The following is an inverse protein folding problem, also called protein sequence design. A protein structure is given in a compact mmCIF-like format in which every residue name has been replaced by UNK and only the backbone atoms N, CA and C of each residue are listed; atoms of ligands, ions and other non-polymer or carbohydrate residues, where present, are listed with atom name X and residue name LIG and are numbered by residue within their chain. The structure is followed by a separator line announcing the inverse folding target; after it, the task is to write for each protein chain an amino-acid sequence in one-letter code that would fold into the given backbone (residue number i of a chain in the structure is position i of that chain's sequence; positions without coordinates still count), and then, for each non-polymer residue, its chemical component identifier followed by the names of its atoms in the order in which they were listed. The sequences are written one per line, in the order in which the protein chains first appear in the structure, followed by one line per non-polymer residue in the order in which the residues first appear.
data_IF_100392453002
#
_entry.id   IF_100392453002
#
_cell.length_a   1.000
_cell.length_b   1.000
_cell.length_c   1.000
_cell.angle_alpha   90.00
_cell.angle_beta   90.00
_cell.angle_gamma   90.00
#
_symmetry.space_group_name_H-M   'P 1'
#
loop_
_entity.id
_entity.type
_entity.pdbx_description
1 polymer ?
#
# COMPACT_ATOMS: atom_id res chain seq x y z
N UNK A 1 65.50 -8.43 -20.66
CA UNK A 1 66.08 -9.44 -19.58
C UNK A 1 64.89 -9.39 -18.43
N UNK A 2 64.46 -10.39 -18.02
CA UNK A 2 63.62 -10.23 -16.76
C UNK A 2 62.50 -9.50 -16.08
N UNK A 3 60.97 -10.27 -16.17
CA UNK A 3 60.44 -10.92 -15.84
C UNK A 3 60.05 -9.63 -14.29
N UNK A 4 58.83 -8.93 -13.79
CA UNK A 4 57.75 -9.66 -12.89
C UNK A 4 56.69 -9.15 -12.81
N UNK A 5 55.66 -9.83 -13.41
CA UNK A 5 53.67 -9.72 -13.43
C UNK A 5 53.73 -9.73 -11.94
N UNK A 6 52.85 -8.85 -11.38
CA UNK A 6 52.37 -9.41 -9.80
C UNK A 6 51.21 -8.75 -10.24
N UNK A 7 50.73 -10.21 -10.45
CA UNK A 7 49.03 -10.17 -9.99
C UNK A 7 48.81 -9.61 -8.62
N UNK A 8 47.81 -8.58 -8.15
CA UNK A 8 47.05 -8.65 -7.08
C UNK A 8 45.58 -9.23 -6.98
N UNK A 9 45.51 -9.71 -7.23
CA UNK A 9 43.65 -10.12 -6.98
C UNK A 9 43.47 -9.76 -5.38
N UNK A 10 42.70 -8.47 -5.47
CA UNK A 10 41.62 -7.98 -4.29
C UNK A 10 40.47 -8.40 -4.51
N UNK A 11 39.99 -9.62 -3.70
CA UNK A 11 38.68 -9.58 -3.28
C UNK A 11 38.20 -8.92 -2.36
N UNK A 12 37.59 -8.29 -2.82
CA UNK A 12 36.65 -7.00 -2.22
C UNK A 12 35.34 -7.87 -1.61
N UNK A 13 35.08 -8.46 -0.39
CA UNK A 13 34.70 -9.09 0.52
C UNK A 13 33.54 -8.09 0.31
N UNK A 14 32.21 -8.22 0.43
CA UNK A 14 31.27 -7.48 0.67
C UNK A 14 30.38 -7.49 1.92
N UNK A 15 31.10 -6.53 2.87
CA UNK A 15 31.04 -6.19 4.40
C UNK A 15 29.56 -5.94 4.13
N UNK A 16 28.63 -7.00 4.28
CA UNK A 16 26.93 -6.93 4.56
C UNK A 16 27.30 -6.26 6.05
N UNK A 17 26.80 -4.86 6.23
CA UNK A 17 26.76 -3.89 7.21
C UNK A 17 25.41 -4.63 7.61
N UNK A 18 25.22 -5.08 8.60
CA UNK A 18 23.97 -5.51 9.58
C UNK A 18 24.16 -3.79 10.32
N UNK A 19 23.38 -2.78 9.99
CA UNK A 19 22.85 -1.59 10.91
C UNK A 19 22.73 -2.32 12.30
N UNK A 20 23.04 -2.52 13.36
CA UNK A 20 21.92 -1.91 14.33
C UNK A 20 21.67 -0.99 14.41
N UNK A 21 20.33 -0.13 13.65
CA UNK A 21 20.00 0.63 13.91
C UNK A 21 19.09 0.24 15.55
N UNK A 22 20.18 1.22 16.19
CA UNK A 22 18.79 1.38 17.69
C UNK A 22 17.49 1.88 17.19
N UNK A 23 16.73 0.80 18.42
CA UNK A 23 15.45 0.69 18.22
C UNK A 23 15.10 2.65 17.95
N UNK A 24 14.76 3.14 17.20
CA UNK A 24 14.14 4.69 17.59
C UNK A 24 12.63 4.05 18.17
N UNK A 25 12.07 4.40 19.02
CA UNK A 25 10.88 4.48 19.87
C UNK A 25 9.77 4.62 19.44
N UNK A 26 9.78 4.34 17.99
CA UNK A 26 8.76 3.98 17.45
C UNK A 26 8.03 3.11 17.36
N UNK A 27 7.02 2.72 17.91
CA UNK A 27 5.89 1.96 17.48
C UNK A 27 6.34 0.73 18.94
N UNK A 28 5.74 0.91 20.32
CA UNK A 28 5.48 -0.41 20.66
C UNK A 28 4.26 -1.37 20.24
N UNK A 29 4.62 -2.68 20.62
CA UNK A 29 3.84 -3.37 19.22
C UNK A 29 2.54 -3.43 19.64
N UNK A 30 1.42 -2.99 18.54
CA UNK A 30 0.20 -3.01 18.16
C UNK A 30 -0.46 -4.51 19.19
N UNK A 31 -1.46 -4.42 19.63
CA UNK A 31 -1.79 -5.72 20.43
C UNK A 31 -3.52 -5.35 19.10
N UNK A 32 -3.64 -6.73 18.52
CA UNK A 32 -4.38 -7.05 17.30
C UNK A 32 -5.54 -7.38 17.87
N UNK A 33 -7.19 -7.32 18.06
CA UNK A 33 -8.13 -8.51 18.67
C UNK A 33 -8.38 -8.97 17.07
N UNK A 34 -7.71 -10.82 17.03
CA UNK A 34 -8.75 -11.37 15.92
C UNK A 34 -8.83 -11.64 14.60
N UNK A 35 -8.07 -11.33 13.63
CA UNK A 35 -8.24 -11.27 12.04
C UNK A 35 -7.38 -11.99 11.93
N UNK A 36 -6.38 -12.74 12.28
CA UNK A 36 -4.88 -13.17 11.90
C UNK A 36 -5.40 -14.99 11.55
N UNK A 37 -6.71 -15.04 11.34
CA UNK A 37 -7.28 -16.49 10.78
C UNK A 37 -8.18 -16.83 9.72
N UNK A 38 -7.91 -15.75 8.83
CA UNK A 38 -8.40 -15.88 7.09
C UNK A 38 -7.91 -16.12 6.23
N UNK A 39 -5.87 -16.43 6.98
CA UNK A 39 -5.12 -16.87 5.72
C UNK A 39 -4.53 -18.34 6.17
N UNK A 40 -4.99 -19.62 4.97
CA UNK A 40 -4.32 -20.71 4.78
C UNK A 40 -3.43 -20.86 3.54
N UNK A 41 -2.14 -20.80 4.15
CA UNK A 41 -0.85 -20.76 2.94
C UNK A 41 -1.14 -20.13 1.73
N UNK A 42 -1.06 -19.17 1.79
CA UNK A 42 -0.80 -17.74 0.83
C UNK A 42 -0.20 -17.01 0.77
N UNK A 43 1.68 -17.78 -0.13
CA UNK A 43 2.59 -16.61 0.19
C UNK A 43 2.76 -14.86 0.25
N UNK A 44 3.28 -14.20 0.51
CA UNK A 44 3.38 -12.99 0.56
C UNK A 44 4.72 -12.62 -0.19
N UNK A 45 4.81 -12.06 -1.33
CA UNK A 45 5.80 -11.52 -2.26
C UNK A 45 6.07 -10.01 -1.63
N UNK A 46 7.49 -9.93 -1.74
CA UNK A 46 7.92 -8.65 -0.98
C UNK A 46 8.02 -7.22 -2.51
N UNK A 47 8.29 -7.50 -3.40
CA UNK A 47 8.77 -6.67 -4.67
C UNK A 47 8.91 -7.15 -5.79
N UNK A 48 7.67 -8.02 -5.89
CA UNK A 48 7.19 -7.99 -7.15
C UNK A 48 6.02 -7.77 -8.19
N UNK A 49 6.05 -7.28 -9.55
CA UNK A 49 4.96 -6.95 -10.62
C UNK A 49 4.16 -7.71 -10.30
N UNK A 50 2.87 -6.48 -10.60
CA UNK A 50 1.64 -6.68 -11.05
C UNK A 50 1.45 -7.44 -11.89
N UNK A 51 0.50 -8.84 -11.97
CA UNK A 51 -0.16 -9.95 -13.33
C UNK A 51 -0.18 -8.65 -14.49
N UNK A 52 -0.16 -8.83 -15.42
CA UNK A 52 -0.36 -8.17 -16.52
C UNK A 52 -2.11 -7.63 -16.90
N UNK A 53 -2.49 -8.72 -16.12
CA UNK A 53 -3.80 -8.12 -16.18
C UNK A 53 -4.32 -6.78 -14.99
N UNK A 54 -3.27 -6.53 -14.39
CA UNK A 54 -3.69 -5.36 -14.02
C UNK A 54 -2.32 -4.40 -14.14
N UNK A 55 -2.10 -4.32 -15.34
CA UNK A 55 -1.70 -3.24 -16.03
C UNK A 55 -2.06 -2.56 -16.97
N UNK A 56 -2.00 -1.18 -17.36
CA UNK A 56 -2.52 -0.66 -18.19
C UNK A 56 -2.02 -1.00 -19.85
N UNK A 57 -2.66 -1.78 -20.96
CA UNK A 57 -2.53 -2.01 -22.13
C UNK A 57 -1.88 -1.32 -22.92
N UNK A 58 -1.85 -0.05 -22.19
CA UNK A 58 -1.68 1.17 -23.39
C UNK A 58 0.16 2.04 -22.77
N UNK A 59 0.12 1.30 -21.83
CA UNK A 59 1.16 1.73 -20.98
C UNK A 59 2.06 0.72 -19.94
N UNK A 60 2.35 -0.35 -21.13
CA UNK A 60 2.28 -1.86 -20.22
C UNK A 60 3.96 -1.50 -19.32
N UNK A 61 3.38 -1.64 -17.97
CA UNK A 61 4.77 -2.05 -16.76
C UNK A 61 4.23 -0.41 -16.12
N UNK A 62 3.17 0.00 -16.34
CA UNK A 62 2.58 1.50 -15.59
C UNK A 62 0.97 0.38 -14.93
N UNK A 63 0.50 0.93 -13.72
CA UNK A 63 -0.84 0.41 -13.27
C UNK A 63 -1.43 1.07 -14.10
N UNK A 64 -2.94 0.83 -13.85
CA UNK A 64 -3.94 1.56 -14.85
C UNK A 64 -4.18 2.87 -14.26
N UNK A 65 -3.95 3.17 -13.01
CA UNK A 65 -4.58 4.50 -12.20
C UNK A 65 -3.41 5.40 -12.24
N UNK A 66 -3.67 6.58 -12.36
CA UNK A 66 -3.05 7.89 -12.92
C UNK A 66 -1.53 7.53 -14.07
N UNK A 67 -1.10 8.93 -14.24
CA UNK A 67 -0.16 9.05 -14.88
C UNK A 67 1.15 8.46 -14.72
N UNK A 68 1.68 6.96 -14.53
CA UNK A 68 2.59 6.55 -14.59
C UNK A 68 3.42 5.99 -13.51
N UNK A 69 2.52 5.92 -12.33
CA UNK A 69 2.96 4.59 -11.59
C UNK A 69 3.69 3.40 -11.88
N UNK A 70 4.46 3.22 -11.47
CA UNK A 70 5.43 2.23 -11.63
C UNK A 70 4.33 0.57 -11.80
N UNK A 71 4.48 -0.36 -12.24
CA UNK A 71 3.40 -1.79 -11.71
C UNK A 71 4.52 -2.89 -11.02
N UNK A 72 5.71 -2.26 -10.29
CA UNK A 72 6.42 -3.08 -9.93
C UNK A 72 6.99 -2.57 -8.49
N UNK A 73 7.50 -3.70 -7.79
CA UNK A 73 7.78 -3.18 -6.41
C UNK A 73 7.01 -3.20 -5.16
N UNK A 74 5.69 -3.78 -5.47
CA UNK A 74 4.46 -4.02 -4.75
C UNK A 74 4.67 -5.49 -3.61
N UNK A 75 4.02 -5.48 -2.82
CA UNK A 75 3.77 -6.42 -1.80
C UNK A 75 2.43 -7.40 -2.19
N UNK A 76 2.69 -8.10 -2.47
CA UNK A 76 1.17 -9.03 -3.49
C UNK A 76 1.09 -10.51 -2.49
N UNK A 77 -0.36 -10.91 -2.82
CA UNK A 77 -0.75 -12.40 -2.27
C UNK A 77 -1.65 -12.31 -3.65
N UNK A 78 -1.64 -13.30 -3.75
CA UNK A 78 -1.86 -14.29 -5.00
C UNK A 78 -2.62 -15.45 -4.62
N UNK A 79 -3.94 -15.39 -5.27
CA UNK A 79 -4.96 -16.31 -4.65
C UNK A 79 -5.71 -17.28 -5.71
N UNK A 80 -4.55 -17.93 -6.22
CA UNK A 80 -4.76 -18.53 -7.39
C UNK A 80 -6.19 -19.49 -7.81
N UNK A 81 -6.28 -20.04 -6.56
CA UNK A 81 -7.87 -20.73 -6.75
C UNK A 81 -9.20 -19.82 -6.98
N UNK A 82 -8.99 -18.64 -6.83
CA UNK A 82 -9.97 -17.52 -6.25
C UNK A 82 -10.02 -16.70 -8.15
N UNK A 83 -8.73 -16.42 -8.19
CA UNK A 83 -7.99 -16.20 -9.66
C UNK A 83 -8.35 -14.93 -8.83
N UNK A 84 -7.45 -14.34 -8.06
CA UNK A 84 -7.45 -12.88 -7.26
C UNK A 84 -6.15 -12.94 -7.19
N UNK A 85 -5.34 -11.38 -6.75
CA UNK A 85 -4.43 -10.74 -6.56
C UNK A 85 -4.73 -9.61 -6.15
N UNK A 86 -3.93 -9.26 -4.57
CA UNK A 86 -4.29 -8.42 -4.12
C UNK A 86 -2.97 -7.64 -4.02
N UNK A 87 -2.22 -6.53 -4.42
CA UNK A 87 -1.44 -5.93 -4.21
C UNK A 87 -1.48 -4.26 -3.25
N UNK A 88 -0.20 -3.92 -2.67
CA UNK A 88 -0.39 -2.86 -2.10
C UNK A 88 1.93 -2.20 -2.66
N UNK A 89 1.70 -0.96 -2.09
CA UNK A 89 3.35 -0.58 -1.86
C UNK A 89 3.09 0.96 -1.48
N UNK A 90 4.11 1.21 -0.94
CA UNK A 90 4.41 2.56 -0.57
C UNK A 90 5.52 3.30 -1.76
N UNK A 91 5.25 4.53 -2.24
CA UNK A 91 5.92 5.29 -2.58
C UNK A 91 6.10 6.60 -2.19
N UNK A 92 7.60 7.45 -2.33
CA UNK A 92 7.21 9.14 -2.10
C UNK A 92 6.23 9.68 -2.43
N UNK A 93 5.14 10.83 -2.18
CA UNK A 93 4.07 11.36 -3.09
C UNK A 93 5.20 12.16 -4.61
N UNK A 94 4.84 11.26 -5.44
CA UNK A 94 5.24 11.77 -7.12
C UNK A 94 6.67 11.38 -6.69
N UNK A 95 7.53 10.43 -5.97
CA UNK A 95 8.78 10.07 -6.40
C UNK A 95 8.52 8.37 -6.69
N UNK A 96 10.11 8.27 -5.76
CA UNK A 96 10.04 6.66 -6.11
C UNK A 96 9.20 6.17 -5.20
N UNK A 97 9.04 4.58 -5.29
CA UNK A 97 8.98 3.55 -4.79
C UNK A 97 9.90 3.43 -3.44
N UNK A 98 8.99 2.68 -2.27
CA UNK A 98 9.49 2.60 -0.96
C UNK A 98 9.46 1.15 -0.72
N UNK A 99 10.55 0.43 -0.72
CA UNK A 99 10.69 -1.20 -0.44
C UNK A 99 10.05 -1.70 0.65
N UNK A 100 9.13 -3.30 0.57
CA UNK A 100 9.48 -3.06 2.62
C UNK A 100 10.62 -3.61 3.07
N UNK A 101 10.51 -2.87 4.52
CA UNK A 101 11.34 -3.12 5.22
C UNK A 101 11.79 -4.21 6.07
N UNK A 102 10.79 -4.66 6.94
CA UNK A 102 10.36 -6.17 7.52
C UNK A 102 9.22 -6.71 7.64
N UNK A 103 9.44 -8.24 7.79
CA UNK A 103 8.33 -9.02 8.41
C UNK A 103 8.21 -9.23 9.71
N UNK A 104 7.29 -8.67 10.74
CA UNK A 104 7.05 -8.96 11.98
C UNK A 104 6.96 -10.69 12.33
N UNK A 105 7.02 -10.52 13.88
CA UNK A 105 6.86 -11.93 14.31
C UNK A 105 5.59 -12.98 13.92
N UNK A 106 4.60 -11.91 13.52
CA UNK A 106 3.31 -12.58 13.08
C UNK A 106 2.83 -12.04 11.47
N UNK A 107 4.14 -12.84 11.19
CA UNK A 107 4.27 -12.27 9.27
C UNK A 107 3.37 -11.38 8.47
N UNK A 108 2.92 -10.25 9.01
CA UNK A 108 2.67 -9.15 8.52
C UNK A 108 4.11 -7.63 8.29
N UNK A 109 3.44 -7.55 7.08
CA UNK A 109 5.26 -7.07 6.53
C UNK A 109 4.57 -5.58 6.73
N UNK A 110 6.16 -4.68 7.08
CA UNK A 110 6.35 -3.53 7.53
C UNK A 110 6.60 -2.45 6.36
N UNK A 111 6.44 -1.21 5.98
CA UNK A 111 6.97 -0.56 5.77
C UNK A 111 6.95 0.56 5.92
N UNK A 112 8.73 1.24 6.15
CA UNK A 112 9.39 1.90 6.89
C UNK A 112 9.02 3.22 5.79
N UNK A 113 8.32 4.74 6.06
CA UNK A 113 8.03 5.78 5.42
C UNK A 113 8.70 6.72 6.46
N UNK A 114 8.74 7.92 5.65
CA UNK A 114 9.42 9.35 6.51
C UNK A 114 8.07 10.46 6.73
N UNK A 115 7.97 10.94 8.26
CA UNK A 115 7.29 11.76 8.51
C UNK A 115 6.99 13.53 7.88
N UNK A 116 6.29 13.98 7.82
CA UNK A 116 6.15 14.97 7.60
C UNK A 116 5.62 15.76 6.33
N UNK A 117 5.71 16.65 5.80
CA UNK A 117 4.53 17.02 4.43
C UNK A 117 5.84 16.48 2.98
N UNK A 118 5.00 16.64 2.19
CA UNK A 118 5.83 16.55 1.18
C UNK A 118 6.95 17.76 0.94
N UNK A 119 8.58 17.14 0.79
CA UNK A 119 9.40 17.97 0.18
C UNK A 119 9.90 17.82 -0.50
N UNK A 120 10.49 18.88 -1.76
CA UNK A 120 11.16 18.67 -2.72
C UNK A 120 12.76 17.87 -2.34
N UNK A 121 12.92 16.81 -3.16
CA UNK A 121 13.85 15.81 -2.88
C UNK A 121 14.02 15.16 -3.86
N UNK A 122 15.00 15.87 -4.67
CA UNK A 122 15.51 15.31 -5.82
C UNK A 122 16.50 13.66 -6.14
N UNK A 123 16.88 13.24 -4.48
CA UNK A 123 17.36 11.99 -4.53
C UNK A 123 16.26 10.70 -4.84
N UNK A 124 15.04 11.63 -4.56
CA UNK A 124 13.76 10.55 -4.02
C UNK A 124 12.73 10.34 -5.54
N UNK A 125 13.25 11.07 -6.41
CA UNK A 125 12.38 12.05 -7.62
C UNK A 125 11.28 12.62 -7.43
N UNK A 126 11.11 13.63 -6.05
CA UNK A 126 10.46 13.87 -5.54
C UNK A 126 10.61 16.05 -6.18
N UNK A 127 9.35 15.99 -7.28
CA UNK A 127 9.93 17.46 -7.85
C UNK A 127 9.54 18.97 -6.90
N UNK A 128 8.60 19.12 -6.28
CA UNK A 128 8.70 19.68 -5.39
C UNK A 128 8.04 19.84 -4.01
N UNK A 129 7.60 20.90 -3.46
CA UNK A 129 7.15 20.79 -1.83
C UNK A 129 5.71 21.04 -2.15
N UNK A 130 4.89 20.29 -0.75
CA UNK A 130 3.47 20.71 -0.89
C UNK A 130 3.04 20.14 0.24
N UNK A 131 2.95 21.40 1.52
CA UNK A 131 2.55 21.90 3.04
C UNK A 131 1.34 20.48 3.48
N UNK A 132 0.18 21.05 2.40
CA UNK A 132 -1.04 20.10 2.44
C UNK A 132 -0.99 18.37 1.83
N UNK A 133 0.35 17.89 2.34
CA UNK A 133 0.33 16.47 1.39
C UNK A 133 1.32 15.58 2.34
N UNK A 134 1.33 14.34 2.99
CA UNK A 134 1.86 13.62 3.67
C UNK A 134 3.47 13.53 2.64
N UNK A 135 4.62 12.73 2.93
CA UNK A 135 5.89 12.65 2.18
C UNK A 135 5.68 11.77 0.81
N UNK A 136 4.55 10.72 1.37
CA UNK A 136 4.02 9.46 0.97
C UNK A 136 3.08 9.27 0.60
N UNK A 137 2.67 8.44 -0.29
CA UNK A 137 1.62 7.68 -0.75
C UNK A 137 1.62 6.13 -0.33
N UNK A 138 0.75 5.41 -0.72
CA UNK A 138 0.15 4.02 -0.86
C UNK A 138 0.01 3.59 -2.11
N UNK A 139 0.27 3.14 -3.14
CA UNK A 139 -0.26 2.80 -4.08
C UNK A 139 -1.33 0.94 -3.69
N UNK A 140 -2.51 0.94 -4.17
CA UNK A 140 -3.21 -0.45 -4.39
C UNK A 140 -3.84 -0.92 -5.55
N UNK A 141 -3.97 -1.88 -5.46
CA UNK A 141 -4.46 -2.47 -6.65
C UNK A 141 -5.02 -4.09 -6.08
N UNK A 142 -6.80 -4.19 -6.71
CA UNK A 142 -7.48 -5.46 -6.37
C UNK A 142 -7.67 -6.09 -7.69
N UNK A 143 -7.30 -7.13 -7.96
CA UNK A 143 -7.16 -7.56 -9.06
C UNK A 143 -8.01 -8.96 -9.69
N UNK A 144 -9.23 -9.20 -10.11
CA UNK A 144 -9.41 -10.38 -10.34
C UNK A 144 -9.77 -10.94 -11.28
N UNK A 145 -8.87 -10.42 -12.42
CA UNK A 145 -9.21 -10.62 -13.85
C UNK A 145 -7.85 -12.06 -14.02
N UNK A 146 -7.16 -12.37 -12.88
CA UNK A 146 -6.08 -13.54 -12.78
C UNK A 146 -6.53 -15.10 -14.18
N UNK A 147 -7.98 -15.15 -13.89
CA UNK A 147 -8.58 -15.92 -14.33
C UNK A 147 -9.87 -15.51 -15.24
N UNK A 148 -10.15 -15.70 -16.77
CA UNK A 148 -10.67 -14.81 -17.57
C UNK A 148 -12.36 -15.24 -17.24
N UNK A 149 -12.04 -16.31 -16.97
CA UNK A 149 -14.03 -16.50 -16.15
C UNK A 149 -14.08 -16.05 -15.21
N UNK A 150 -13.51 -15.10 -14.77
CA UNK A 150 -14.33 -14.92 -12.81
C UNK A 150 -14.67 -13.80 -13.66
N UNK A 151 -15.78 -13.15 -12.23
CA UNK A 151 -16.94 -12.54 -12.77
C UNK A 151 -16.11 -10.91 -12.27
N UNK A 152 -16.92 -9.86 -12.66
CA UNK A 152 -16.56 -8.18 -12.47
C UNK A 152 -16.29 -7.98 -10.68
N UNK A 153 -15.88 -6.92 -10.61
CA UNK A 153 -15.48 -6.66 -9.21
C UNK A 153 -17.17 -6.49 -8.47
N UNK A 154 -18.07 -6.16 -8.97
CA UNK A 154 -19.94 -5.91 -8.56
C UNK A 154 -19.78 -7.48 -7.81
N UNK A 155 -19.69 -8.78 -8.64
CA UNK A 155 -19.58 -9.85 -7.72
C UNK A 155 -18.80 -10.28 -6.49
N UNK A 156 -18.14 -9.39 -6.19
CA UNK A 156 -17.21 -9.32 -4.58
C UNK A 156 -17.76 -8.21 -3.85
N UNK A 157 -17.69 -8.85 -2.66
CA UNK A 157 -17.78 -7.88 -1.26
C UNK A 157 -16.00 -7.69 -1.24
N UNK A 158 -16.03 -6.01 -1.84
CA UNK A 158 -14.45 -5.75 -1.67
C UNK A 158 -14.46 -4.62 -0.17
N UNK A 159 -13.56 -4.73 0.52
CA UNK A 159 -12.73 -3.98 1.36
C UNK A 159 -11.90 -3.29 1.55
N UNK A 160 -11.65 -1.94 1.66
CA UNK A 160 -9.85 -1.44 1.81
C UNK A 160 -10.42 -0.68 3.65
N UNK A 161 -9.89 -0.97 4.08
CA UNK A 161 -9.58 -1.19 5.43
C UNK A 161 -8.18 0.17 5.92
N UNK A 162 -8.20 1.60 6.48
CA UNK A 162 -7.44 2.12 6.44
C UNK A 162 -7.64 2.53 8.51
N UNK A 163 -6.48 2.08 9.28
CA UNK A 163 -6.26 2.77 10.10
C UNK A 163 -6.08 4.33 10.00
N UNK A 164 -7.04 5.02 10.92
CA UNK A 164 -7.38 6.22 11.61
C UNK A 164 -6.09 6.87 12.48
N UNK A 165 -5.61 5.95 13.45
CA UNK A 165 -5.12 5.89 14.99
C UNK A 165 -3.74 5.78 14.69
N UNK A 166 -2.69 6.77 14.81
CA UNK A 166 -1.45 7.33 14.52
C UNK A 166 -0.78 6.38 16.01
N UNK A 167 -1.63 6.03 16.46
CA UNK A 167 -0.91 5.69 18.18
C UNK A 167 -0.81 3.68 17.75
N UNK A 168 -0.69 3.15 19.30
CA UNK A 168 -1.05 1.69 18.93
C UNK A 168 -2.21 1.13 19.12
N UNK A 169 -3.29 1.85 18.91
CA UNK A 169 -4.63 0.95 18.10
C UNK A 169 -4.77 1.13 17.40
N UNK A 170 -5.53 0.39 16.68
CA UNK A 170 -6.16 0.71 15.10
C UNK A 170 -7.51 0.74 15.59
N UNK A 171 -7.57 2.20 14.71
CA UNK A 171 -9.07 2.73 14.10
C UNK A 171 -9.57 2.51 12.90
N UNK A 172 -9.92 1.43 12.33
CA UNK A 172 -10.25 1.43 11.19
C UNK A 172 -11.71 2.75 10.58
N UNK A 173 -10.85 3.23 9.18
CA UNK A 173 -11.89 3.55 8.57
C UNK A 173 -12.29 2.09 7.54
N UNK A 174 -13.60 2.27 7.26
CA UNK A 174 -14.41 0.95 6.65
C UNK A 174 -14.39 1.64 5.37
N UNK A 175 -13.90 1.08 4.24
CA UNK A 175 -14.45 2.00 2.66
C UNK A 175 -14.74 0.33 1.95
N UNK A 176 -15.65 0.16 1.24
CA UNK A 176 -16.50 -0.70 0.74
C UNK A 176 -16.32 -0.37 -0.78
N UNK A 177 -15.97 -1.07 -1.55
CA UNK A 177 -15.98 -1.38 -3.14
C UNK A 177 -17.63 -1.24 -3.38
N UNK A 178 -17.93 -0.42 -4.12
CA UNK A 178 -19.22 -0.17 -5.05
C UNK A 178 -19.06 0.42 -6.63
N UNK A 179 -19.69 -0.27 -7.61
CA UNK A 179 -19.76 0.66 -8.57
C UNK A 179 -20.61 2.20 -8.19
N UNK A 180 -20.07 2.93 -9.07
CA UNK A 180 -20.18 4.00 -8.99
C UNK A 180 -21.78 3.98 -10.11
N UNK A 181 -22.96 5.23 -9.91
CA UNK A 181 -23.61 5.90 -10.48
C UNK A 181 -23.36 6.89 -11.41
N UNK A 182 -22.38 7.75 -10.64
CA UNK A 182 -21.81 8.89 -11.42
C UNK A 182 -20.16 8.62 -11.42
N UNK A 183 -19.78 7.79 -12.28
CA UNK A 183 -18.35 8.16 -11.85
C UNK A 183 -17.59 9.33 -12.97
N UNK A 184 -16.67 9.88 -12.39
CA UNK A 184 -15.62 11.24 -12.85
C UNK A 184 -15.43 10.89 -14.21
N UNK A 185 -15.64 11.94 -15.08
CA UNK A 185 -15.20 11.53 -16.70
C UNK A 185 -14.00 10.82 -16.70
N UNK A 186 -13.62 10.37 -17.72
CA UNK A 186 -12.03 9.48 -17.61
C UNK A 186 -12.06 8.03 -16.88
N UNK A 187 -12.67 8.21 -15.89
CA UNK A 187 -12.52 7.10 -14.85
C UNK A 187 -13.03 5.66 -15.84
N UNK A 188 -12.19 4.63 -15.64
CA UNK A 188 -12.62 3.61 -16.90
C UNK A 188 -13.39 2.24 -16.01
N UNK A 189 -13.02 2.47 -14.78
CA UNK A 189 -13.48 0.58 -14.05
C UNK A 189 -15.04 1.17 -13.58
N UNK A 190 -15.49 2.22 -13.23
CA UNK A 190 -16.33 3.06 -12.66
C UNK A 190 -16.86 2.50 -11.08
N UNK A 191 -16.05 2.20 -10.36
CA UNK A 191 -15.97 1.44 -8.93
C UNK A 191 -15.55 2.51 -8.35
N UNK A 192 -15.38 2.76 -6.90
CA UNK A 192 -14.98 3.79 -6.20
C UNK A 192 -15.23 2.91 -4.40
N UNK A 193 -14.59 3.41 -3.69
CA UNK A 193 -14.60 3.26 -2.15
C UNK A 193 -15.98 4.30 -1.22
N UNK A 194 -16.22 3.40 -0.71
CA UNK A 194 -17.82 3.88 0.02
C UNK A 194 -17.54 3.99 1.55
N UNK A 195 -17.77 5.12 2.70
CA UNK A 195 -18.32 4.66 3.66
C UNK A 195 -19.37 5.45 4.46
N UNK A 196 -20.24 4.47 4.66
CA UNK A 196 -21.54 4.58 5.12
C UNK A 196 -22.29 4.56 3.43
N UNK A 197 -22.57 6.43 3.44
CA UNK A 197 -23.44 7.00 2.24
C UNK A 197 -22.56 7.94 1.36
N UNK A 198 -21.22 8.19 1.77
CA UNK A 198 -20.33 9.15 1.17
C UNK A 198 -19.13 8.19 0.28
N UNK A 199 -18.62 9.22 -0.93
CA UNK A 199 -18.31 8.18 -1.81
C UNK A 199 -16.78 8.87 -1.41
N UNK A 200 -15.77 8.22 -0.90
CA UNK A 200 -14.20 8.31 0.07
C UNK A 200 -13.29 8.82 -1.46
N UNK A 201 -13.16 7.64 -2.26
CA UNK A 201 -12.32 7.77 -3.09
C UNK A 201 -13.42 7.18 -4.44
N UNK A 202 -13.39 8.61 -5.50
CA UNK A 202 -14.04 8.35 -6.50
C UNK A 202 -13.51 8.17 -8.11
N UNK A 203 -11.93 7.94 -7.95
CA UNK A 203 -11.40 7.83 -8.96
C UNK A 203 -10.83 6.70 -9.16
N UNK A 204 -10.96 5.93 -8.99
CA UNK A 204 -11.04 4.26 -9.20
C UNK A 204 -10.04 3.95 -10.58
N UNK A 205 -8.78 3.76 -11.09
CA UNK A 205 -8.97 3.33 -12.49
C UNK A 205 -9.05 1.46 -12.47
N UNK A 206 -9.30 1.19 -13.41
CA UNK A 206 -9.03 -0.12 -14.23
C UNK A 206 -10.26 -0.93 -15.39
N UNK A 207 -10.33 -1.71 -14.73
CA UNK A 207 -11.02 -2.27 -15.51
C UNK A 207 -12.63 -2.93 -14.77
N UNK A 208 -13.32 -3.86 -15.78
CA UNK A 208 -14.81 -4.52 -14.93
C UNK A 208 -14.30 -4.97 -13.69
N UNK A 209 -12.95 -5.86 -13.89
CA UNK A 209 -12.54 -6.39 -12.82
C UNK A 209 -11.07 -5.93 -12.03
N UNK A 210 -11.02 -4.77 -12.30
CA UNK A 210 -9.44 -4.43 -11.82
C UNK A 210 -9.63 -2.88 -11.28
N UNK A 211 -9.52 -2.76 -10.01
CA UNK A 211 -9.53 -1.63 -9.35
C UNK A 211 -8.42 -1.18 -8.80
N UNK A 212 -7.50 0.31 -8.81
CA UNK A 212 -6.63 0.66 -8.39
C UNK A 212 -6.39 2.24 -8.38
N UNK A 213 -5.69 2.27 -7.35
CA UNK A 213 -5.68 3.90 -6.79
C UNK A 213 -4.39 4.06 -6.21
N UNK A 214 -3.70 5.37 -6.30
CA UNK A 214 -2.87 5.80 -4.66
C UNK A 214 -3.36 6.53 -4.24
N UNK A 215 -3.10 6.68 -2.91
CA UNK A 215 -3.74 7.43 -1.47
C UNK A 215 -2.64 8.04 -0.74
N UNK A 216 -2.70 9.36 -0.50
CA UNK A 216 -1.91 9.66 0.86
C UNK A 216 -3.42 10.02 1.77
N UNK A 217 -2.35 10.29 2.85
CA UNK A 217 -3.20 10.34 4.14
C UNK A 217 -3.52 11.58 4.26
N UNK A 218 -3.12 12.77 3.73
CA UNK A 218 -4.01 13.75 3.73
C UNK A 218 -5.70 13.93 3.55
N UNK A 219 -5.88 12.57 2.27
CA UNK A 219 -6.93 12.11 1.84
C UNK A 219 -8.49 12.22 3.27
N UNK A 220 -7.57 11.78 4.30
CA UNK A 220 -8.21 11.04 5.66
C UNK A 220 -8.50 12.16 7.11
N UNK A 221 -7.32 13.05 6.72
CA UNK A 221 -7.63 14.54 7.68
C UNK A 221 -8.25 14.25 8.41
N UNK A 222 -9.62 14.48 7.96
CA UNK A 222 -11.09 14.42 8.95
C UNK A 222 -11.07 13.03 9.89
N UNK A 223 -10.40 12.16 9.33
CA UNK A 223 -10.76 10.75 10.26
C UNK A 223 -9.65 10.40 11.08
N UNK A 224 -7.99 10.96 10.76
CA UNK A 224 -7.09 10.79 11.63
C UNK A 224 -7.56 11.88 13.07
N UNK A 225 -7.25 11.21 13.52
CA UNK A 225 -6.95 11.82 15.28
C UNK A 225 -5.15 11.68 15.47
N UNK A 226 -4.61 12.73 15.18
CA UNK A 226 -3.34 13.10 15.60
C UNK A 226 -2.49 12.34 17.16
N UNK A 227 -3.93 13.24 18.19
CA UNK A 227 -3.40 12.72 19.64
C UNK A 227 -4.77 12.32 20.25
N UNK A 228 -5.15 11.28 20.28
CA UNK A 228 -6.23 10.45 21.04
C UNK A 228 -6.46 10.52 22.58
N UNK A 229 -5.50 11.31 22.79
CA UNK A 229 -5.55 11.56 24.18
C UNK A 229 -6.01 13.27 24.64
N UNK A 230 -6.18 13.66 23.65
CA UNK A 230 -6.74 15.13 23.71
C UNK A 230 -7.79 15.28 23.02
N UNK A 231 -8.95 15.47 24.27
CA UNK A 231 -10.34 16.08 23.54
C UNK A 231 -10.40 16.53 22.33
N UNK A 232 -11.17 15.82 21.57
CA UNK A 232 -11.75 16.12 19.98
C UNK A 232 -10.74 15.77 19.35
N UNK A 233 -11.11 16.00 17.55
CA UNK A 233 -10.25 15.29 16.69
C UNK A 233 -9.08 16.04 16.51
N UNK A 234 -8.24 15.94 17.00
CA UNK A 234 -6.73 16.76 16.91
C UNK A 234 -6.36 16.06 15.10
N UNK A 235 -5.69 17.43 14.67
CA UNK A 235 -5.30 17.47 12.86
C UNK A 235 -4.47 17.11 13.04
N UNK A 236 -3.84 15.94 11.74
CA UNK A 236 -2.83 15.32 11.59
C UNK A 236 -2.37 16.03 11.05
N UNK A 237 -2.19 16.62 9.59
CA UNK A 237 -1.69 17.97 9.01
C UNK A 237 -1.08 19.19 10.14
N UNK A 238 -1.68 19.33 11.01
CA UNK A 238 -1.07 20.20 11.79
C UNK A 238 -0.11 19.75 12.60
N UNK A 239 0.87 18.64 13.12
CA UNK A 239 1.16 18.25 13.71
C UNK A 239 2.55 17.64 12.05
N UNK A 240 2.58 17.94 10.99
CA UNK A 240 3.24 18.04 9.83
C UNK A 240 2.95 16.34 9.81
N UNK A 241 1.82 15.09 9.65
CA UNK A 241 2.17 14.04 9.67
C UNK A 241 2.83 13.93 10.17
N UNK A 242 3.61 13.46 11.82
CA UNK A 242 4.28 13.40 12.24
C UNK A 242 4.33 11.70 12.28
N UNK A 243 5.43 11.41 13.27
CA UNK A 243 5.25 9.62 13.74
C UNK A 243 4.07 9.12 13.99
N UNK A 244 4.32 7.93 13.41
CA UNK A 244 2.68 7.00 13.95
C UNK A 244 3.06 5.39 12.87
N UNK A 245 1.78 4.80 13.13
CA UNK A 245 1.65 3.61 12.39
C UNK A 245 0.62 3.32 11.74
N UNK A 246 0.18 2.80 10.83
CA UNK A 246 -0.91 2.84 9.79
C UNK A 246 -0.92 1.46 9.28
N UNK A 247 -2.27 1.30 9.54
CA UNK A 247 -2.28 -0.22 8.89
C UNK A 247 -3.43 -0.28 8.02
N UNK A 248 -3.09 -0.81 6.90
CA UNK A 248 -4.12 -0.88 5.56
C UNK A 248 -4.49 -2.62 5.45
N UNK A 249 -5.60 -2.51 5.54
CA UNK A 249 -5.86 -4.15 4.74
C UNK A 249 -6.88 -3.92 3.53
N UNK A 250 -6.48 -5.27 3.07
CA UNK A 250 -7.41 -5.42 1.35
C UNK A 250 -8.33 -6.44 1.78
N UNK A 251 -9.23 -6.24 1.11
CA UNK A 251 -10.24 -7.88 1.51
C UNK A 251 -10.55 -8.07 0.07
N UNK A 252 -10.67 -9.31 -0.47
CA UNK A 252 -11.96 -9.30 -1.39
C UNK A 252 -12.73 -10.86 -1.57
N UNK A 253 -13.63 -11.03 -1.07
CA UNK A 253 -14.35 -12.15 -1.36
C UNK A 253 -15.69 -12.40 -2.18
N UNK A 254 -15.83 -13.30 -3.10
CA UNK A 254 -16.37 -13.56 -3.79
C UNK A 254 -18.28 -13.70 -3.00
N UNK A 255 -19.00 -13.11 -3.83
CA UNK A 255 -20.97 -13.17 -2.87
C UNK A 255 -21.63 -14.58 -2.90
N UNK A 256 -20.43 -14.88 -4.03
CA UNK A 256 -21.40 -16.19 -4.32
C UNK A 256 -20.33 -17.36 -3.46
N UNK A 257 -21.34 -18.55 -2.83
CA UNK A 257 -20.40 -19.73 -2.19
C UNK A 257 -19.84 -20.43 -2.80
N UNK A 258 -19.49 -20.33 -4.07
CA UNK A 258 -18.79 -21.74 -4.77
C UNK A 258 -17.12 -21.24 -4.14
N UNK A 259 -16.84 -20.13 -3.91
CA UNK A 259 -15.56 -19.61 -3.71
C UNK A 259 -15.29 -19.33 -2.45
N UNK A 260 -14.81 -20.37 -1.42
CA UNK A 260 -15.46 -19.92 0.14
C UNK A 260 -14.26 -19.22 0.67
N UNK A 261 -12.47 -19.17 -0.53
CA UNK A 261 -11.57 -18.11 -0.23
C UNK A 261 -11.49 -16.66 -0.49
N UNK A 262 -11.79 -16.22 0.66
CA UNK A 262 -11.54 -14.59 0.45
C UNK A 262 -9.91 -14.37 0.21
N UNK A 263 -9.73 -13.37 -0.19
CA UNK A 263 -8.61 -12.74 -0.08
C UNK A 263 -8.40 -11.93 0.14
N UNK A 264 -7.02 -11.86 1.28
CA UNK A 264 -6.78 -10.50 2.36
C UNK A 264 -5.23 -10.23 2.36
N UNK A 265 -4.91 -9.28 2.29
CA UNK A 265 -3.37 -8.58 2.58
C UNK A 265 -3.63 -7.48 3.58
N UNK A 266 -2.25 -7.57 4.37
CA UNK A 266 -2.23 -6.17 5.28
C UNK A 266 -0.59 -5.76 5.33
N UNK A 267 -0.84 -4.96 5.59
CA UNK A 267 0.80 -4.22 4.88
C UNK A 267 0.40 -3.00 6.27
N UNK A 268 1.98 -2.54 6.70
CA UNK A 268 1.91 -2.10 8.10
C UNK A 268 2.86 -0.38 7.40
N UNK A 269 2.57 0.30 7.74
CA UNK A 269 3.25 1.58 7.26
C UNK A 269 3.63 2.18 8.25
N UNK A 270 5.02 2.49 8.72
CA UNK A 270 5.81 2.42 9.96
C UNK A 270 6.68 4.17 9.58
N UNK A 271 5.30 5.27 10.10
CA UNK A 271 5.73 6.81 10.01
C UNK A 271 6.88 7.24 10.80
N UNK A 272 7.81 7.08 10.91
CA UNK A 272 9.44 7.78 11.34
C UNK A 272 9.98 8.88 11.09
N UNK A 273 10.12 9.60 12.16
CA UNK A 273 11.03 10.63 11.58
C UNK A 273 12.43 10.71 10.73
N UNK A 274 13.13 11.72 9.74
CA UNK A 274 13.89 10.92 8.90
C UNK A 274 15.21 11.53 9.52
#
# INVERSE_FOLDING_TARGET
MKTALKLALSLGIAASFVLITAESEAGRRKSHPYYAQYSKAVDTYLTEDLDITAQDPGAVGTMYAGTGIPATNFVIRRFDRAGIELAIKAHYRQGYDIPPTYVDGKGIVHIVVPAGHQVADPANGVPSTHTGRARWNFAYSYDAALNGGNPDLEDYRGWLLIDTDPSEKTRYLWLQLKKLTNSPTGQRNGYGWVTKSTVEISDDEGTSQVSQNSQNLAFYEEYIDADPRTRGQQSYMATDFGPGQFDVMMILEPKRKRHRDGAVLRVVFDVVEP
#
